data_IF_403384119852
#
_entry.id   IF_403384119852
#
_cell.length_a   1.000
_cell.length_b   1.000
_cell.length_c   1.000
_cell.angle_alpha   90.00
_cell.angle_beta   90.00
_cell.angle_gamma   90.00
#
_symmetry.space_group_name_H-M   'P 1'
#
loop_
_entity.id
_entity.type
_entity.pdbx_description
1 polymer ?
#
# COMPACT_ATOMS: atom_id res chain seq x y z
N UNK A 1 -0.28 -11.71 26.39
CA UNK A 1 1.24 -12.68 26.03
C UNK A 1 1.53 -13.37 24.55
N UNK A 2 2.51 -12.73 24.78
CA UNK A 2 3.51 -12.68 22.83
C UNK A 2 3.63 -13.85 22.66
N UNK A 3 3.41 -14.23 21.63
CA UNK A 3 3.66 -15.54 20.74
C UNK A 3 4.59 -15.43 19.46
N UNK A 4 5.71 -14.66 19.46
CA UNK A 4 6.40 -14.73 18.52
C UNK A 4 6.82 -16.00 17.35
N UNK A 5 6.03 -16.36 16.68
CA UNK A 5 5.75 -17.21 15.64
C UNK A 5 6.30 -17.23 14.72
N UNK A 6 7.89 -16.90 14.53
CA UNK A 6 7.94 -17.36 12.86
C UNK A 6 8.19 -18.51 12.71
N UNK A 7 6.52 -18.98 11.99
CA UNK A 7 6.58 -20.12 11.50
C UNK A 7 7.39 -20.40 10.19
N UNK A 8 8.89 -21.24 10.36
CA UNK A 8 9.44 -21.70 9.71
C UNK A 8 7.58 -23.54 9.50
N UNK A 9 7.00 -23.29 8.54
CA UNK A 9 6.21 -24.48 7.92
C UNK A 9 7.04 -25.14 6.58
N UNK A 10 8.18 -25.64 7.15
CA UNK A 10 8.73 -26.27 6.13
C UNK A 10 7.70 -27.61 6.13
N UNK A 11 6.66 -27.40 5.77
CA UNK A 11 5.54 -28.71 5.19
C UNK A 11 6.20 -29.58 4.94
N UNK A 12 6.60 -30.57 6.34
CA UNK A 12 6.63 -32.20 6.11
C UNK A 12 5.63 -32.72 5.15
N UNK A 13 5.84 -33.29 3.84
CA UNK A 13 4.87 -33.88 3.03
C UNK A 13 4.09 -34.85 4.43
N UNK A 14 2.80 -34.90 4.65
CA UNK A 14 2.46 -35.68 4.93
C UNK A 14 1.96 -37.23 4.79
N UNK A 15 3.32 -37.97 4.73
CA UNK A 15 3.35 -39.53 4.46
C UNK A 15 2.43 -39.90 5.82
N UNK A 16 1.07 -40.37 5.96
CA UNK A 16 0.27 -41.64 6.88
C UNK A 16 1.15 -41.67 7.80
N UNK A 17 0.71 -41.51 9.21
CA UNK A 17 0.79 -41.68 10.40
C UNK A 17 -0.07 -43.10 10.64
N UNK A 18 0.18 -44.27 9.97
CA UNK A 18 -0.10 -45.44 10.77
C UNK A 18 1.21 -46.66 10.62
N UNK A 19 1.11 -47.26 11.85
CA UNK A 19 1.93 -48.33 11.74
C UNK A 19 3.47 -48.86 11.85
N UNK A 20 3.97 -48.99 13.42
CA UNK A 20 4.86 -49.50 13.68
C UNK A 20 6.62 -49.16 14.38
N UNK A 21 6.59 -48.96 14.92
CA UNK A 21 8.30 -49.13 15.20
C UNK A 21 9.24 -49.95 14.42
N UNK A 22 10.14 -48.81 13.63
CA UNK A 22 11.40 -49.45 12.69
C UNK A 22 12.10 -48.14 13.33
N UNK A 23 13.26 -47.93 13.47
CA UNK A 23 14.47 -46.84 13.64
C UNK A 23 14.98 -46.83 12.34
N UNK A 24 14.13 -46.86 11.04
CA UNK A 24 14.68 -45.97 9.80
C UNK A 24 15.73 -45.33 10.04
N UNK A 25 16.70 -45.56 9.18
CA UNK A 25 17.37 -44.32 9.02
C UNK A 25 17.00 -43.50 8.23
N UNK A 26 16.62 -42.34 9.15
CA UNK A 26 16.09 -41.01 7.97
C UNK A 26 16.94 -40.44 6.77
N UNK A 27 16.68 -41.50 5.74
CA UNK A 27 16.91 -40.85 4.57
C UNK A 27 16.24 -38.87 4.84
N UNK A 28 16.73 -38.15 4.35
CA UNK A 28 16.62 -36.93 4.88
C UNK A 28 15.38 -36.38 3.80
N UNK A 29 13.83 -36.67 4.31
CA UNK A 29 13.21 -36.60 3.04
C UNK A 29 13.22 -34.83 2.86
N UNK A 30 12.67 -35.18 1.63
CA UNK A 30 12.88 -33.61 0.70
C UNK A 30 12.12 -32.83 1.08
N UNK A 31 12.61 -31.74 1.59
CA UNK A 31 12.09 -30.70 2.11
C UNK A 31 11.55 -29.66 0.74
N UNK A 32 10.48 -30.10 0.42
CA UNK A 32 10.04 -29.54 -0.90
C UNK A 32 9.03 -28.03 -0.71
N UNK A 33 9.31 -27.02 -0.94
CA UNK A 33 8.60 -25.49 -0.89
C UNK A 33 7.56 -25.89 -1.55
N UNK A 34 6.28 -25.68 -1.16
CA UNK A 34 5.05 -25.50 -1.66
C UNK A 34 4.34 -24.44 -2.30
N UNK A 35 4.89 -23.95 -3.90
CA UNK A 35 4.21 -22.50 -4.26
C UNK A 35 3.16 -23.07 -4.37
N UNK A 36 2.24 -24.04 -4.35
CA UNK A 36 1.10 -23.71 -4.78
C UNK A 36 0.00 -23.96 -3.93
N UNK A 37 0.90 -23.67 -2.10
CA UNK A 37 -0.21 -23.55 -1.35
C UNK A 37 -0.79 -22.29 -1.83
N UNK A 38 -2.83 -22.55 -0.52
CA UNK A 38 -3.53 -21.71 -0.65
C UNK A 38 -3.16 -20.48 0.02
N UNK A 39 -2.13 -20.56 0.64
CA UNK A 39 -1.69 -19.52 1.41
C UNK A 39 -0.66 -18.22 0.78
N UNK A 40 -0.42 -18.82 -0.30
CA UNK A 40 0.27 -17.86 -1.42
C UNK A 40 -0.81 -17.56 -2.52
N UNK A 41 -2.56 -17.35 -2.60
CA UNK A 41 -3.15 -17.28 -3.42
C UNK A 41 -3.74 -16.19 -2.74
N UNK A 42 -4.48 -14.76 -3.30
CA UNK A 42 -4.97 -13.57 -3.20
C UNK A 42 -6.28 -13.36 -4.29
N UNK A 43 -7.11 -12.11 -4.38
CA UNK A 43 -7.87 -11.82 -5.03
C UNK A 43 -9.20 -13.06 -5.17
N UNK A 44 -9.19 -13.49 -3.99
CA UNK A 44 -10.41 -14.64 -4.03
C UNK A 44 -9.63 -16.04 -4.35
N UNK A 45 -8.33 -16.24 -4.32
CA UNK A 45 -7.72 -17.37 -4.22
C UNK A 45 -7.41 -17.61 -6.01
N UNK A 46 -7.68 -16.50 -6.89
CA UNK A 46 -7.34 -16.52 -8.31
C UNK A 46 -6.07 -16.23 -8.68
N UNK A 47 -5.30 -15.66 -8.17
CA UNK A 47 -3.82 -15.10 -8.55
C UNK A 47 -2.76 -15.71 -7.03
N UNK A 48 -1.53 -16.07 -8.01
CA UNK A 48 -1.01 -16.39 -7.22
C UNK A 48 -0.12 -14.94 -6.24
N UNK A 49 0.34 -14.78 -5.07
CA UNK A 49 0.33 -13.25 -4.76
C UNK A 49 1.46 -12.52 -5.32
N UNK A 50 2.43 -13.05 -5.78
CA UNK A 50 3.19 -12.08 -7.04
C UNK A 50 2.16 -11.52 -7.77
N UNK A 51 1.47 -11.80 -8.51
CA UNK A 51 0.54 -12.07 -9.74
C UNK A 51 -0.07 -10.63 -8.94
N UNK A 52 -0.92 -10.93 -8.02
CA UNK A 52 -1.52 -10.18 -7.17
C UNK A 52 -1.39 -8.90 -6.93
N UNK A 53 0.30 -8.94 -6.53
CA UNK A 53 1.03 -7.35 -5.94
C UNK A 53 1.49 -6.69 -7.38
N UNK A 54 2.07 -7.87 -8.64
CA UNK A 54 1.64 -6.57 -9.28
C UNK A 54 0.87 -5.85 -10.11
N UNK A 55 -0.66 -6.53 -10.12
CA UNK A 55 -1.65 -6.11 -10.81
C UNK A 55 -2.23 -4.70 -9.35
N UNK A 56 -1.82 -4.93 -8.53
CA UNK A 56 -1.81 -4.03 -7.33
C UNK A 56 -0.85 -2.59 -7.51
N UNK A 57 0.01 -3.13 -7.99
CA UNK A 57 1.08 -1.95 -7.78
C UNK A 57 0.68 -1.34 -9.10
N UNK A 58 0.28 -1.58 -10.29
CA UNK A 58 -0.07 -1.13 -11.45
C UNK A 58 -1.35 -0.35 -11.44
N UNK A 59 -2.07 -0.70 -10.87
CA UNK A 59 -3.71 0.10 -10.23
C UNK A 59 -2.88 1.24 -9.28
N UNK A 60 -2.10 1.07 -8.54
CA UNK A 60 -1.53 2.08 -7.50
C UNK A 60 -0.75 3.10 -8.19
N UNK A 61 -0.10 3.19 -8.88
CA UNK A 61 0.59 3.67 -9.96
C UNK A 61 -0.55 4.47 -10.90
N UNK A 62 -1.69 4.01 -11.26
CA UNK A 62 -2.76 4.90 -12.18
C UNK A 62 -3.53 5.57 -11.56
N UNK A 63 -3.04 5.18 -9.82
CA UNK A 63 -4.33 6.01 -8.98
C UNK A 63 -3.22 7.67 -8.46
N UNK A 64 -2.17 7.00 -8.39
CA UNK A 64 -0.99 8.06 -8.13
C UNK A 64 -1.14 8.96 -9.21
N UNK A 65 -1.05 8.69 -11.00
CA UNK A 65 -1.54 9.79 -11.39
C UNK A 65 -2.55 10.59 -11.62
N UNK A 66 -3.51 9.77 -11.44
CA UNK A 66 -5.25 10.65 -11.21
C UNK A 66 -4.94 11.30 -9.80
N UNK A 67 -4.54 11.28 -8.93
CA UNK A 67 -4.21 12.04 -7.47
C UNK A 67 -3.52 13.48 -8.13
N UNK A 68 -2.45 12.79 -9.37
CA UNK A 68 -1.36 13.76 -9.40
C UNK A 68 -2.05 15.13 -10.52
N UNK A 69 -2.87 14.38 -11.40
CA UNK A 69 -3.39 15.39 -12.43
C UNK A 69 -4.85 16.27 -11.98
N UNK A 70 -5.33 15.54 -10.58
CA UNK A 70 -6.21 16.23 -10.19
C UNK A 70 -5.66 17.57 -8.69
N UNK A 71 -4.44 17.27 -8.35
CA UNK A 71 -3.69 18.21 -7.61
C UNK A 71 -3.60 19.55 -8.88
N UNK A 72 -3.08 19.20 -9.57
CA UNK A 72 -2.39 20.16 -10.95
C UNK A 72 -3.58 21.25 -10.98
N UNK A 73 -4.99 20.17 -11.05
CA UNK A 73 -5.87 20.61 -11.85
C UNK A 73 -6.86 22.20 -10.77
N UNK A 74 -6.54 21.62 -9.54
CA UNK A 74 -6.87 22.37 -8.50
C UNK A 74 -5.99 23.75 -8.39
N UNK A 75 -4.74 23.18 -8.44
CA UNK A 75 -3.96 24.43 -8.33
C UNK A 75 -3.53 25.24 -9.76
N UNK A 76 -3.89 24.69 -10.53
CA UNK A 76 -4.42 26.23 -12.04
C UNK A 76 -5.24 26.81 -12.20
N UNK A 77 -6.64 25.93 -11.20
CA UNK A 77 -7.68 26.70 -10.90
C UNK A 77 -7.86 27.86 -9.92
N UNK A 78 -6.50 27.56 -9.22
CA UNK A 78 -6.62 28.52 -8.04
C UNK A 78 -6.12 29.84 -8.43
N UNK A 79 -7.18 30.85 -9.12
CA UNK A 79 -6.84 32.22 -9.79
C UNK A 79 -6.19 33.34 -8.88
N UNK A 80 -4.84 33.43 -8.48
CA UNK A 80 -3.83 33.81 -7.74
C UNK A 80 -4.55 35.39 -8.06
N UNK A 81 -4.66 35.69 -9.33
CA UNK A 81 -4.99 37.59 -9.56
C UNK A 81 -5.79 38.01 -8.49
N UNK A 82 -6.80 37.14 -8.77
CA UNK A 82 -8.04 37.63 -8.05
C UNK A 82 -8.10 37.52 -6.60
N UNK A 83 -7.39 37.13 -5.99
CA UNK A 83 -7.31 36.98 -4.35
C UNK A 83 -6.26 37.90 -4.53
N UNK A 84 -5.18 38.56 -4.86
CA UNK A 84 -4.69 39.64 -4.70
C UNK A 84 -5.10 40.94 -4.67
N UNK A 85 -5.90 40.87 -5.28
CA UNK A 85 -7.18 42.11 -5.75
C UNK A 85 -7.80 42.35 -4.43
N UNK A 86 -8.40 40.94 -3.32
CA UNK A 86 -9.40 40.62 -2.77
C UNK A 86 -8.41 40.94 -1.18
N UNK A 87 -7.63 41.24 -1.31
CA UNK A 87 -6.65 42.04 0.19
C UNK A 87 -6.68 40.42 1.29
N UNK A 88 -7.17 39.02 0.62
CA UNK A 88 -7.08 37.93 1.49
C UNK A 88 -5.36 36.93 1.48
N UNK A 89 -4.59 37.15 2.22
CA UNK A 89 -3.71 36.75 2.26
C UNK A 89 -2.96 35.16 2.48
N UNK A 90 -4.12 34.74 2.76
CA UNK A 90 -3.94 33.05 2.59
C UNK A 90 -3.92 32.25 1.33
N UNK A 91 -2.94 31.87 0.95
CA UNK A 91 -2.12 31.32 -0.08
C UNK A 91 -2.21 29.74 0.49
N UNK A 92 -3.31 28.96 0.92
CA UNK A 92 -3.30 27.47 1.41
C UNK A 92 -3.35 26.24 0.38
N UNK A 93 -3.72 26.78 -1.03
CA UNK A 93 -3.78 26.04 -2.02
C UNK A 93 -2.06 25.49 -2.32
N UNK A 94 -1.16 26.52 -2.36
CA UNK A 94 0.66 25.99 -2.63
C UNK A 94 0.73 25.12 -1.58
N UNK A 95 0.59 25.48 -0.15
CA UNK A 95 1.09 24.65 0.86
C UNK A 95 0.50 23.12 0.80
N UNK A 96 -0.64 23.24 0.49
CA UNK A 96 -1.33 21.49 0.47
C UNK A 96 -0.95 20.97 -0.62
N UNK A 97 -0.34 21.93 -2.07
CA UNK A 97 -0.13 21.18 -3.31
C UNK A 97 1.27 20.64 -3.15
N UNK A 98 2.10 21.74 -2.38
CA UNK A 98 3.73 20.70 -2.15
C UNK A 98 3.28 19.76 -1.33
N UNK A 99 2.78 19.48 -0.42
CA UNK A 99 2.99 18.70 0.53
C UNK A 99 1.90 17.26 0.15
N UNK A 100 1.13 17.14 -1.19
CA UNK A 100 0.61 16.42 -1.93
C UNK A 100 1.77 15.85 -2.84
N UNK A 101 2.83 16.43 -3.55
CA UNK A 101 3.74 15.97 -4.59
C UNK A 101 4.80 15.17 -3.65
N UNK A 102 4.91 15.58 -2.69
CA UNK A 102 5.85 15.07 -1.61
C UNK A 102 5.76 13.80 -1.82
N UNK A 103 4.02 13.39 -0.95
CA UNK A 103 3.30 12.25 -0.70
C UNK A 103 3.66 11.64 -2.06
N UNK A 104 2.93 11.93 -3.06
CA UNK A 104 2.94 11.23 -4.43
C UNK A 104 4.48 10.46 -4.90
N UNK A 105 5.04 11.61 -4.81
CA UNK A 105 6.74 11.35 -5.25
C UNK A 105 7.08 9.90 -4.46
N UNK A 106 6.81 10.04 -2.84
CA UNK A 106 7.20 9.18 -2.01
C UNK A 106 6.45 7.77 -2.69
N UNK A 107 5.10 7.83 -2.85
CA UNK A 107 4.00 6.30 -3.49
C UNK A 107 4.73 6.18 -4.35
N UNK A 108 5.31 7.07 -5.98
CA UNK A 108 5.45 6.78 -6.66
C UNK A 108 7.23 5.58 -6.71
N UNK A 109 8.22 6.25 -5.68
CA UNK A 109 9.59 5.30 -5.75
C UNK A 109 9.26 3.96 -4.79
N UNK A 110 7.91 3.93 -3.65
CA UNK A 110 7.81 2.79 -3.46
C UNK A 110 7.15 2.00 -4.24
N UNK A 111 6.11 2.21 -5.05
CA UNK A 111 5.84 1.14 -5.99
C UNK A 111 7.12 1.05 -6.58
N UNK A 112 7.85 1.85 -7.48
CA UNK A 112 9.11 1.11 -8.11
C UNK A 112 9.75 -0.01 -7.21
N UNK A 113 10.10 0.29 -6.10
CA UNK A 113 10.77 -0.78 -5.38
C UNK A 113 10.21 -2.25 -5.16
N UNK A 114 8.70 -1.77 -4.98
CA UNK A 114 8.34 -3.18 -4.88
C UNK A 114 7.56 -3.64 -6.23
N UNK A 115 8.08 -3.38 -7.45
CA UNK A 115 7.72 -4.16 -8.77
C UNK A 115 9.49 -4.48 -8.91
N UNK A 116 10.83 -4.20 -9.01
CA UNK A 116 12.07 -3.80 -8.49
C UNK A 116 12.41 -5.37 -7.20
N UNK A 117 11.42 -5.59 -6.49
CA UNK A 117 11.32 -6.40 -4.96
C UNK A 117 10.58 -7.64 -5.73
N UNK A 118 10.05 -7.89 -6.16
CA UNK A 118 8.74 -8.86 -6.82
C UNK A 118 10.01 -9.51 -8.27
N UNK A 119 10.12 -8.43 -8.98
CA UNK A 119 11.13 -9.02 -10.03
C UNK A 119 12.34 -9.80 -9.99
N UNK A 120 13.08 -9.02 -8.55
CA UNK A 120 13.99 -9.68 -8.38
C UNK A 120 14.19 -10.52 -7.13
N UNK A 121 12.78 -10.77 -6.78
CA UNK A 121 12.55 -11.79 -5.51
C UNK A 121 13.60 -11.41 -4.48
N UNK A 122 13.39 -9.99 -3.84
CA UNK A 122 13.69 -9.36 -3.14
C UNK A 122 12.98 -8.91 -2.06
N UNK A 123 12.69 -9.96 -1.01
CA UNK A 123 11.45 -9.48 0.04
C UNK A 123 11.76 -7.71 0.66
N UNK A 124 13.20 -7.66 1.22
CA UNK A 124 13.29 -6.13 1.84
C UNK A 124 13.22 -5.20 1.26
N UNK A 125 12.79 -5.29 -0.38
CA UNK A 125 12.53 -4.29 -1.28
C UNK A 125 11.21 -3.98 -1.06
N UNK A 126 10.32 -4.56 -0.95
CA UNK A 126 9.10 -4.50 -0.98
C UNK A 126 8.45 -3.80 0.06
N UNK A 127 9.58 -4.23 1.37
CA UNK A 127 8.67 -3.29 2.86
C UNK A 127 8.50 -2.09 2.76
N UNK A 128 9.65 -0.67 2.06
CA UNK A 128 8.88 0.61 1.84
C UNK A 128 8.13 0.72 1.22
N UNK A 129 7.13 0.14 0.70
CA UNK A 129 6.23 -0.30 -0.27
C UNK A 129 4.73 0.09 0.68
N UNK A 130 4.97 -1.53 2.22
CA UNK A 130 4.28 -1.84 3.03
C UNK A 130 4.06 -0.84 3.93
N UNK A 131 5.10 0.07 4.37
CA UNK A 131 5.27 1.73 5.32
C UNK A 131 4.79 2.11 4.37
N UNK A 132 4.70 2.63 3.47
CA UNK A 132 4.15 3.89 2.99
C UNK A 132 2.54 3.84 2.57
N UNK A 133 1.82 1.90 2.06
CA UNK A 133 0.80 2.15 2.38
C UNK A 133 0.12 2.14 4.02
N UNK A 134 0.69 1.58 4.81
CA UNK A 134 0.34 2.32 6.35
C UNK A 134 -0.49 3.23 6.78
N UNK A 135 0.75 4.37 6.30
CA UNK A 135 0.56 5.96 6.44
C UNK A 135 -0.25 6.32 5.55
N UNK A 136 -0.47 6.08 3.94
CA UNK A 136 -1.75 6.28 3.07
C UNK A 136 -2.77 5.97 4.07
N UNK A 137 -2.98 4.36 4.50
CA UNK A 137 -4.09 4.38 5.26
C UNK A 137 -4.47 5.09 6.19
N UNK A 138 -3.54 5.73 7.11
CA UNK A 138 -3.81 6.47 8.29
C UNK A 138 -4.17 8.03 7.74
N UNK A 139 -3.74 8.64 6.66
CA UNK A 139 -4.13 9.75 6.22
C UNK A 139 -5.22 9.70 5.35
N UNK A 140 -5.68 8.57 4.38
CA UNK A 140 -7.24 8.77 4.28
C UNK A 140 -8.10 8.63 5.01
N UNK A 141 -7.87 7.88 6.55
CA UNK A 141 -8.86 7.87 8.01
C UNK A 141 -8.82 9.47 8.20
N UNK A 142 -7.68 10.00 8.21
CA UNK A 142 -7.74 11.61 8.72
C UNK A 142 -8.21 12.54 7.81
N UNK A 143 -8.53 12.79 6.67
CA UNK A 143 -8.79 13.05 5.90
C UNK A 143 -10.43 12.95 5.42
N UNK A 144 -11.21 11.27 5.98
CA UNK A 144 -12.76 11.42 6.12
C UNK A 144 -12.91 11.72 7.49
N UNK A 145 -12.14 11.86 8.74
CA UNK A 145 -12.97 12.47 9.57
C UNK A 145 -12.78 13.74 9.10
N UNK A 146 -11.92 14.78 8.35
CA UNK A 146 -11.75 15.94 8.18
C UNK A 146 -13.08 16.45 7.63
N UNK A 147 -13.33 15.78 6.38
CA UNK A 147 -14.36 15.55 5.79
C UNK A 147 -15.82 15.92 6.39
N UNK A 148 -15.74 14.81 7.15
CA UNK A 148 -16.89 14.85 8.29
C UNK A 148 -17.22 16.27 9.07
N UNK A 149 -16.32 16.44 9.53
CA UNK A 149 -16.26 17.44 10.51
C UNK A 149 -16.56 19.07 9.63
N UNK A 150 -15.81 18.89 8.50
CA UNK A 150 -16.28 20.01 7.36
C UNK A 150 -17.45 20.32 7.35
N UNK A 151 -18.22 19.57 6.78
CA UNK A 151 -19.58 19.01 6.33
C UNK A 151 -20.26 19.34 7.79
N UNK A 152 -20.16 19.04 9.04
CA UNK A 152 -20.85 19.39 10.22
C UNK A 152 -20.88 21.03 10.60
N UNK A 153 -19.75 21.87 10.60
CA UNK A 153 -19.07 22.76 11.71
C UNK A 153 -19.27 24.16 9.62
N UNK A 154 -19.59 23.42 8.78
CA UNK A 154 -19.28 24.41 7.38
C UNK A 154 -17.47 25.10 7.62
N UNK A 155 -16.61 24.63 8.69
CA UNK A 155 -15.84 25.83 8.85
C UNK A 155 -15.05 25.39 7.52
N UNK A 156 -13.92 26.96 7.11
CA UNK A 156 -13.09 26.70 6.17
C UNK A 156 -11.78 26.39 6.84
N UNK A 157 -11.77 25.94 8.07
CA UNK A 157 -10.05 25.57 8.08
C UNK A 157 -10.07 23.93 7.84
N UNK A 158 -11.22 23.02 7.95
CA UNK A 158 -11.32 21.72 7.58
C UNK A 158 -11.55 21.43 5.93
N UNK A 159 -11.95 22.50 5.28
CA UNK A 159 -11.89 22.52 3.80
C UNK A 159 -10.72 22.73 3.39
N UNK A 160 -9.92 24.04 3.93
CA UNK A 160 -8.50 24.04 3.88
C UNK A 160 -8.05 22.83 3.68
N UNK A 161 -7.57 22.11 5.10
CA UNK A 161 -6.79 20.94 4.95
C UNK A 161 -7.62 19.40 3.73
N UNK A 162 -8.62 19.71 3.59
CA UNK A 162 -8.98 19.09 2.93
C UNK A 162 -8.59 18.83 1.31
N UNK A 163 -8.13 20.06 1.30
CA UNK A 163 -7.73 20.57 -0.39
C UNK A 163 -8.72 20.18 -1.55
N UNK A 164 -9.56 19.90 -1.36
CA UNK A 164 -10.75 19.04 -2.94
C UNK A 164 -10.84 19.63 -3.46
N UNK A 165 -10.94 21.52 -3.39
CA UNK A 165 -11.80 22.07 -4.39
C UNK A 165 -10.79 23.45 -3.98
N UNK A 166 -10.73 24.67 -4.92
CA UNK A 166 -10.71 26.23 -4.28
C UNK A 166 -11.88 26.51 -4.04
N UNK A 167 -12.08 27.51 -2.96
CA UNK A 167 -13.01 27.38 -2.67
C UNK A 167 -12.87 29.69 -2.50
N UNK A 168 -13.84 30.18 -2.22
CA UNK A 168 -13.33 31.80 -1.64
C UNK A 168 -13.92 31.64 -0.07
N UNK A 169 -13.59 32.22 0.21
CA UNK A 169 -13.68 32.32 1.78
C UNK A 169 -14.26 34.23 2.28
N UNK A 170 -15.41 34.06 2.73
CA UNK A 170 -15.46 35.55 3.82
C UNK A 170 -14.90 36.42 4.27
N UNK A 171 -14.62 37.17 4.06
CA UNK A 171 -13.05 38.20 4.96
C UNK A 171 -13.50 38.52 6.69
N UNK A 172 -15.02 37.96 6.58
CA UNK A 172 -15.32 38.05 8.53
C UNK A 172 -15.70 36.73 8.86
N UNK A 173 -15.95 36.13 7.98
CA UNK A 173 -16.76 34.91 8.89
C UNK A 173 -15.73 33.83 8.74
N UNK A 174 -15.57 32.33 9.56
CA UNK A 174 -14.66 31.17 9.48
C UNK A 174 -15.75 30.29 8.62
N UNK A 175 -16.87 30.56 8.40
CA UNK A 175 -18.07 29.62 7.68
C UNK A 175 -17.86 29.92 6.45
N UNK A 176 -17.76 28.84 5.11
CA UNK A 176 -17.73 28.65 3.44
C UNK A 176 -19.29 28.59 3.23
N UNK A 177 -19.35 29.72 1.97
CA UNK A 177 -21.19 29.21 1.79
C UNK A 177 -20.28 28.84 -0.13
N UNK A 178 -20.11 27.25 -0.04
CA UNK A 178 -19.86 26.47 -1.08
C UNK A 178 -20.91 26.42 -2.80
N UNK A 179 -20.50 26.90 -3.38
CA UNK A 179 -21.20 26.86 -4.38
C UNK A 179 -21.30 25.35 -5.10
N UNK A 180 -22.94 24.96 -5.58
CA UNK A 180 -23.28 23.57 -5.86
C UNK A 180 -21.79 23.15 -6.47
N UNK A 181 -21.69 23.53 -7.51
CA UNK A 181 -20.51 22.71 -8.19
C UNK A 181 -19.29 22.25 -7.46
N UNK A 182 -18.66 23.53 -6.79
CA UNK A 182 -17.73 22.87 -5.53
C UNK A 182 -18.20 22.30 -4.74
N UNK A 183 -19.39 22.09 -3.91
CA UNK A 183 -19.88 20.95 -2.95
C UNK A 183 -19.60 19.48 -3.75
N UNK A 184 -20.17 19.17 -5.04
CA UNK A 184 -20.00 18.33 -5.56
C UNK A 184 -18.81 17.65 -5.96
N UNK A 185 -17.82 18.29 -6.43
CA UNK A 185 -16.23 18.01 -6.12
C UNK A 185 -15.96 17.64 -5.32
N UNK A 186 -16.09 18.05 -4.02
CA UNK A 186 -15.94 17.84 -2.63
C UNK A 186 -16.57 16.75 -2.10
N UNK A 187 -17.42 16.09 -2.43
CA UNK A 187 -18.40 14.94 -2.08
C UNK A 187 -18.16 13.71 -3.30
N UNK A 188 -17.37 14.26 -4.57
CA UNK A 188 -16.98 13.03 -5.50
C UNK A 188 -15.77 12.52 -4.84
N UNK A 189 -14.86 13.62 -4.57
CA UNK A 189 -13.61 13.31 -3.97
C UNK A 189 -13.67 13.00 -2.67
N UNK A 190 -14.43 12.80 -1.57
CA UNK A 190 -14.95 11.98 -0.39
C UNK A 190 -14.76 10.38 -0.86
N UNK A 191 -15.77 10.26 -1.75
CA UNK A 191 -16.05 9.25 -2.22
C UNK A 191 -15.12 8.38 -2.52
N UNK A 192 -14.56 9.36 -3.51
CA UNK A 192 -13.14 8.69 -3.98
C UNK A 192 -11.61 8.05 -2.54
N UNK A 193 -11.79 8.78 -1.81
CA UNK A 193 -10.98 8.77 -0.47
C UNK A 193 -11.48 7.32 -0.03
N UNK A 194 -12.68 7.28 0.60
CA UNK A 194 -13.35 6.20 1.20
C UNK A 194 -13.21 4.72 0.37
N UNK A 195 -13.10 4.87 -0.93
CA UNK A 195 -12.65 3.50 -2.07
C UNK A 195 -11.33 3.21 -1.68
N UNK A 196 -10.37 4.36 -2.08
CA UNK A 196 -9.47 4.44 -1.78
C UNK A 196 -8.88 3.50 -0.46
N UNK A 197 -9.41 4.03 0.70
CA UNK A 197 -8.80 3.46 2.09
C UNK A 197 -9.10 2.12 2.18
N UNK A 198 -10.75 1.67 1.48
CA UNK A 198 -10.87 0.15 1.34
C UNK A 198 -10.05 -0.35 0.49
N UNK A 199 -9.25 0.12 -0.15
CA UNK A 199 -8.65 -0.75 -1.42
C UNK A 199 -7.27 -0.76 -0.73
N UNK A 200 -6.42 0.24 0.25
CA UNK A 200 -5.28 0.10 0.63
C UNK A 200 -5.13 -0.84 1.90
N UNK A 201 -6.32 -0.92 2.27
CA UNK A 201 -6.56 -2.12 3.62
C UNK A 201 -6.53 -3.56 3.43
N UNK A 202 -7.06 -3.42 2.15
CA UNK A 202 -7.21 -4.52 1.50
C UNK A 202 -6.02 -5.02 1.28
N UNK A 203 -5.44 -4.06 0.08
CA UNK A 203 -4.17 -4.25 -0.41
C UNK A 203 -2.86 -4.42 0.11
N UNK A 204 -2.72 -3.57 1.21
CA UNK A 204 -1.45 -3.88 2.30
C UNK A 204 -1.28 -5.29 3.08
N UNK A 205 -2.42 -6.32 3.03
CA UNK A 205 -2.44 -7.68 3.19
C UNK A 205 -1.99 -8.51 2.30
N UNK A 206 -2.49 -8.08 1.21
CA UNK A 206 -1.59 -8.91 -0.12
C UNK A 206 -0.38 -8.71 -0.31
N UNK A 207 0.26 -7.42 -0.40
CA UNK A 207 1.03 -7.06 -0.31
C UNK A 207 2.32 -7.56 0.79
N UNK A 208 1.94 -7.64 2.09
CA UNK A 208 2.58 -8.19 2.93
C UNK A 208 2.52 -9.87 2.83
N UNK A 209 1.40 -10.33 2.49
CA UNK A 209 1.69 -12.42 2.16
C UNK A 209 2.50 -12.18 1.10
N UNK A 210 2.55 -11.14 0.43
CA UNK A 210 3.48 -11.33 -1.19
C UNK A 210 5.42 -11.45 -0.56
N UNK A 211 5.45 -10.64 0.27
CA UNK A 211 6.88 -10.20 1.27
C UNK A 211 6.98 -11.71 2.03
N UNK A 212 6.15 -11.57 2.65
CA UNK A 212 6.39 -13.08 3.33
C UNK A 212 6.29 -14.26 2.29
N UNK A 213 5.78 -14.53 1.57
CA UNK A 213 6.37 -15.59 0.90
C UNK A 213 7.55 -15.20 0.39
N UNK A 214 8.65 -13.99 -0.17
CA UNK A 214 9.72 -14.10 -1.30
C UNK A 214 10.55 -13.69 0.22
N UNK A 215 10.72 -13.79 1.23
CA UNK A 215 11.11 -13.74 2.30
C UNK A 215 11.63 -15.50 2.78
N UNK A 216 10.28 -16.50 2.71
CA UNK A 216 10.02 -17.28 2.95
C UNK A 216 10.98 -18.66 1.79
N UNK A 217 10.91 -18.09 0.64
CA UNK A 217 11.08 -18.69 -0.50
C UNK A 217 12.78 -18.72 -0.65
N UNK A 218 13.15 -17.15 -0.11
CA UNK A 218 14.80 -16.93 -0.06
C UNK A 218 15.45 -17.63 0.91
N UNK A 219 14.77 -17.74 2.06
CA UNK A 219 15.11 -18.50 2.89
C UNK A 219 15.30 -20.09 2.91
N UNK A 220 14.58 -20.73 1.98
CA UNK A 220 14.17 -21.63 1.65
C UNK A 220 15.28 -22.42 0.27
N UNK A 221 15.49 -21.59 -0.29
CA UNK A 221 16.87 -20.96 -1.54
C UNK A 221 18.11 -21.38 -0.88
N UNK A 222 18.26 -20.37 0.46
CA UNK A 222 19.40 -20.44 0.89
C UNK A 222 19.75 -21.83 2.01
N UNK A 223 18.83 -22.48 2.47
CA UNK A 223 18.63 -23.93 2.51
C UNK A 223 19.23 -24.79 1.73
N UNK A 224 18.81 -24.84 0.48
CA UNK A 224 18.79 -26.05 -0.45
C UNK A 224 20.63 -25.51 -1.07
N UNK A 225 20.55 -24.47 -0.95
CA UNK A 225 22.32 -24.15 -1.34
C UNK A 225 23.52 -24.63 -0.34
N UNK A 226 22.95 -24.50 0.76
CA UNK A 226 23.84 -24.78 1.93
C UNK A 226 24.25 -26.69 2.21
N UNK A 227 22.96 -27.48 1.79
CA UNK A 227 23.04 -28.85 2.09
C UNK A 227 23.43 -29.45 0.33
N UNK A 228 22.69 -28.55 -0.23
CA UNK A 228 23.34 -29.43 -2.02
C UNK A 228 24.62 -29.38 -2.12
N UNK A 229 25.74 -27.90 -1.21
CA UNK A 229 26.89 -28.20 -1.50
C UNK A 229 28.13 -28.96 -0.64
N UNK A 230 27.50 -29.48 0.51
CA UNK A 230 28.64 -30.14 1.01
C UNK A 230 28.14 -32.28 0.36
N UNK A 231 26.92 -32.28 -0.35
CA UNK A 231 26.98 -33.41 -1.09
C UNK A 231 27.60 -33.29 -2.31
N UNK A 232 27.93 -32.49 -3.11
CA UNK A 232 28.92 -32.23 -4.38
C UNK A 232 30.32 -33.00 -3.36
N UNK A 233 30.95 -32.34 -2.84
CA UNK A 233 32.04 -32.76 -2.09
C UNK A 233 32.15 -34.19 -1.52
N UNK A 234 30.69 -34.66 -0.60
CA UNK A 234 31.46 -35.99 -0.60
C UNK A 234 31.04 -37.22 -1.91
N UNK A 235 30.04 -36.47 -3.00
CA UNK A 235 29.91 -37.39 -4.20
C UNK A 235 31.50 -37.24 -4.98
N UNK A 236 32.17 -36.35 -4.53
CA UNK A 236 33.06 -36.38 -5.51
C UNK A 236 34.48 -37.16 -5.03
N UNK A 237 34.46 -38.50 -3.96
CA UNK A 237 35.32 -39.56 -3.52
C UNK A 237 35.00 -40.07 -3.72
#
# INVERSE_FOLDING_TARGET
TMMNGRSVRSVLIRGNRNGNGHTEERIPTTIQFDESSGDYRCLCNCFHVKTGAMIIGCIEALMILFYFIHSLFIYFQHDYRVQQKSGVKTDYVFPCFVAEMVGLGVATIAVILLFIGITRNKAMLVVPHIVVQCIAILCFFLLLIDGIVAFSTDSAVFYRLLNAAAFREHPNRSTVALDTGTLVHIYAMLVIYAISLILECWWVVVIYNCNRYLDERSSYMQYCLAFSTPMKTLSAR
#
